data_IF_757830958718
#
_entry.id   IF_757830958718
#
_cell.length_a   1.000
_cell.length_b   1.000
_cell.length_c   1.000
_cell.angle_alpha   90.00
_cell.angle_beta   90.00
_cell.angle_gamma   90.00
#
_symmetry.space_group_name_H-M   'P 1'
#
loop_
_entity.id
_entity.type
_entity.pdbx_description
1 polymer ?
#
# COMPACT_ATOMS: atom_id res chain seq x y z
N UNK A 1 1.51 1.82 28.44
CA UNK A 1 2.23 0.86 27.20
C UNK A 1 1.83 2.19 26.11
N UNK A 2 3.08 2.73 25.64
CA UNK A 2 3.18 3.53 24.50
C UNK A 2 3.50 2.30 23.62
N UNK A 3 2.80 2.49 22.34
CA UNK A 3 2.97 1.58 21.59
C UNK A 3 4.42 2.04 20.44
N UNK A 4 4.80 0.72 19.43
CA UNK A 4 5.62 1.52 18.84
C UNK A 4 4.93 3.06 18.19
N UNK A 5 6.55 4.12 18.18
CA UNK A 5 5.98 5.37 17.91
C UNK A 5 5.39 5.04 16.15
N UNK A 6 4.26 4.99 16.33
CA UNK A 6 3.36 4.92 14.86
C UNK A 6 2.89 6.63 14.14
N UNK A 7 4.18 6.37 13.25
CA UNK A 7 4.41 7.76 12.78
C UNK A 7 3.05 7.86 11.81
N UNK A 8 2.27 6.59 11.20
CA UNK A 8 1.25 7.04 9.77
C UNK A 8 0.50 6.41 10.95
N UNK A 9 -1.18 6.98 10.07
CA UNK A 9 -2.42 6.69 10.65
C UNK A 9 -3.03 6.32 9.42
N UNK A 10 -3.74 5.49 9.10
CA UNK A 10 -4.61 4.93 7.71
C UNK A 10 -5.38 5.86 7.78
N UNK A 11 -6.25 6.55 6.59
CA UNK A 11 -7.22 7.45 6.38
C UNK A 11 -8.31 6.38 6.13
N UNK A 12 -9.49 5.77 6.82
CA UNK A 12 -10.31 4.36 6.27
C UNK A 12 -11.61 5.27 5.67
N UNK A 13 -11.90 6.95 5.77
CA UNK A 13 -12.77 7.23 4.75
C UNK A 13 -12.23 7.44 3.39
N UNK A 14 -11.26 7.27 3.45
CA UNK A 14 -10.33 7.28 1.69
C UNK A 14 -10.17 5.58 1.37
N UNK A 15 -10.79 4.61 1.93
CA UNK A 15 -10.70 2.89 1.87
C UNK A 15 -11.96 2.47 0.02
N UNK A 16 -11.16 2.45 -0.72
CA UNK A 16 -11.53 1.98 -1.90
C UNK A 16 -11.47 0.24 -1.76
N UNK A 17 -12.43 -0.43 -1.98
CA UNK A 17 -12.23 -2.39 -1.82
C UNK A 17 -13.04 -2.44 -3.65
N UNK A 18 -12.57 -3.29 -3.77
CA UNK A 18 -12.38 -3.87 -5.48
C UNK A 18 -11.88 -5.28 -5.16
N UNK A 19 -12.19 -6.40 -6.16
CA UNK A 19 -12.04 -7.27 -6.39
C UNK A 19 -10.22 -7.90 -6.34
N UNK A 20 -9.40 -6.68 -6.50
CA UNK A 20 -8.46 -6.85 -6.51
C UNK A 20 -7.77 -6.55 -5.43
N UNK A 21 -8.45 -6.57 -4.50
CA UNK A 21 -7.91 -5.76 -3.37
C UNK A 21 -8.43 -4.40 -2.61
N UNK A 22 -7.71 -3.79 -1.01
CA UNK A 22 -7.82 -3.17 -0.76
C UNK A 22 -7.31 -1.65 -1.10
N UNK A 23 -7.62 -0.14 -1.31
CA UNK A 23 -6.84 0.75 -1.25
C UNK A 23 -7.06 2.09 -0.37
N UNK A 24 -6.00 2.17 0.50
CA UNK A 24 -6.33 3.60 1.11
C UNK A 24 -5.36 4.50 1.76
N UNK A 25 -4.91 6.07 1.97
CA UNK A 25 -4.53 6.77 2.37
C UNK A 25 -3.73 6.55 3.74
N UNK A 26 -2.47 6.57 3.70
CA UNK A 26 -1.98 6.84 5.20
C UNK A 26 -1.44 8.61 5.25
N UNK A 27 -1.45 8.84 6.31
CA UNK A 27 -1.27 10.52 6.50
C UNK A 27 -0.14 10.35 8.10
N UNK A 28 0.93 10.99 7.27
CA UNK A 28 2.13 11.45 8.46
C UNK A 28 1.61 12.61 9.11
N UNK A 29 1.47 12.52 10.38
CA UNK A 29 1.00 13.63 10.98
C UNK A 29 1.73 14.54 11.35
N UNK A 30 3.09 14.83 11.31
CA UNK A 30 4.03 15.91 11.67
C UNK A 30 4.12 17.21 10.64
N UNK A 31 4.38 16.43 8.94
CA UNK A 31 4.62 16.62 7.68
C UNK A 31 3.32 16.73 6.91
N UNK A 32 2.17 16.18 7.13
CA UNK A 32 0.91 15.91 6.53
C UNK A 32 1.19 15.34 5.26
N UNK A 33 2.69 14.64 4.81
CA UNK A 33 2.54 13.53 3.85
C UNK A 33 1.59 12.56 4.14
N UNK A 34 1.36 12.40 2.55
CA UNK A 34 0.24 10.98 2.37
C UNK A 34 0.62 10.32 1.36
N UNK A 35 0.25 9.18 1.71
CA UNK A 35 1.01 7.67 0.73
C UNK A 35 -0.10 7.05 0.73
N UNK A 36 0.06 6.29 -0.37
CA UNK A 36 -1.23 5.46 -0.89
C UNK A 36 -0.81 3.75 -0.53
N UNK A 37 -1.23 3.11 0.45
CA UNK A 37 -1.26 1.85 0.36
C UNK A 37 -2.52 0.88 -0.38
N UNK A 38 -1.76 -0.01 -0.95
CA UNK A 38 -2.74 -1.20 -1.74
C UNK A 38 -2.01 -2.38 -1.21
N UNK A 39 -3.29 -3.22 -0.72
CA UNK A 39 -3.65 -4.58 0.02
C UNK A 39 -3.94 -5.31 -0.94
N UNK A 40 -3.47 -6.13 -1.76
CA UNK A 40 -4.20 -7.29 -2.62
C UNK A 40 -3.61 -8.76 -2.22
N UNK A 41 -4.62 -9.70 -2.21
CA UNK A 41 -4.80 -11.43 -2.32
C UNK A 41 -3.85 -11.73 -3.44
N UNK A 42 -3.20 -12.50 -3.37
CA UNK A 42 -2.26 -12.79 -4.17
C UNK A 42 -2.54 -14.46 -4.33
N UNK A 43 -1.86 -15.30 -5.65
CA UNK A 43 -1.92 -16.76 -5.15
C UNK A 43 -1.20 -17.52 -4.32
N UNK A 44 -1.54 -18.25 -3.88
CA UNK A 44 -0.84 -19.60 -2.50
C UNK A 44 -1.14 -19.25 -1.58
N UNK A 45 -1.99 -18.26 -0.99
CA UNK A 45 -3.00 -17.66 0.25
C UNK A 45 -1.27 -16.49 0.52
N UNK A 46 -1.07 -15.85 -0.32
CA UNK A 46 0.18 -14.71 -0.07
C UNK A 46 -1.07 -13.35 -0.02
N UNK A 47 -0.53 -12.43 0.57
CA UNK A 47 -0.88 -11.16 0.38
C UNK A 47 0.58 -10.50 -0.14
N UNK A 48 0.25 -8.97 -0.90
CA UNK A 48 1.10 -8.32 -1.28
C UNK A 48 0.58 -6.90 -0.88
N UNK A 49 1.91 -6.14 -0.14
CA UNK A 49 1.49 -4.60 0.31
C UNK A 49 1.93 -3.96 -0.42
N UNK A 50 1.61 -2.99 -0.92
CA UNK A 50 2.19 -1.67 -1.49
C UNK A 50 2.25 -0.74 -0.88
N UNK A 51 3.28 0.27 -0.12
CA UNK A 51 3.19 1.68 0.15
C UNK A 51 3.87 2.53 -0.92
N UNK A 52 3.16 3.63 -1.69
CA UNK A 52 4.32 4.42 -2.60
C UNK A 52 3.21 6.09 -2.20
N UNK A 53 3.56 6.91 -3.01
CA UNK A 53 3.58 8.39 -2.51
C UNK A 53 2.63 8.54 -3.54
N UNK A 54 1.70 9.34 -3.18
CA UNK A 54 0.48 9.91 -3.95
C UNK A 54 0.86 10.81 -4.88
N UNK A 55 1.71 11.52 -4.86
CA UNK A 55 2.23 12.62 -5.93
C UNK A 55 3.93 12.54 -5.53
N UNK A 56 4.65 11.94 -6.13
CA UNK A 56 5.96 11.76 -5.70
C UNK A 56 6.48 12.41 -6.80
N UNK A 57 7.41 13.56 -6.92
CA UNK A 57 8.36 14.15 -7.31
C UNK A 57 9.22 13.49 -8.47
N UNK A 58 9.43 12.27 -7.89
CA UNK A 58 10.22 11.25 -9.29
C UNK A 58 9.46 9.99 -8.79
N UNK A 59 9.61 8.86 -9.67
CA UNK A 59 8.42 7.56 -9.09
C UNK A 59 9.53 7.46 -8.87
N UNK A 60 9.20 6.41 -7.14
CA UNK A 60 10.18 5.23 -6.65
C UNK A 60 10.24 3.81 -7.59
N UNK A 61 11.41 3.41 -7.34
CA UNK A 61 11.92 2.50 -7.80
C UNK A 61 11.53 1.09 -7.99
N UNK A 62 11.37 0.62 -8.53
CA UNK A 62 10.25 -0.41 -8.85
C UNK A 62 11.15 -1.88 -9.26
N UNK A 63 11.72 -2.72 -8.39
CA UNK A 63 12.28 -3.73 -8.54
C UNK A 63 12.31 -4.34 -9.93
N UNK A 64 12.95 -4.57 -10.85
CA UNK A 64 12.40 -5.46 -12.01
C UNK A 64 13.55 -6.87 -11.93
N UNK A 65 12.79 -7.58 -13.20
CA UNK A 65 13.31 -8.93 -13.57
C UNK A 65 13.02 -9.95 -12.14
N UNK A 66 12.80 -9.44 -10.79
CA UNK A 66 13.10 -10.75 -9.93
C UNK A 66 11.34 -11.34 -9.81
N UNK A 67 10.78 -10.84 -10.26
CA UNK A 67 9.14 -11.10 -10.35
C UNK A 67 8.78 -12.11 -11.89
N UNK A 68 8.42 -13.36 -11.37
CA UNK A 68 8.50 -14.10 -13.11
C UNK A 68 7.07 -14.41 -13.24
N UNK A 69 6.19 -13.99 -12.99
CA UNK A 69 5.00 -14.15 -13.32
C UNK A 69 3.87 -12.79 -13.03
N UNK A 70 2.83 -12.47 -13.36
CA UNK A 70 1.48 -11.73 -12.72
C UNK A 70 0.87 -12.65 -11.08
N UNK A 71 1.21 -11.29 -10.38
CA UNK A 71 0.44 -11.92 -9.24
C UNK A 71 -1.18 -11.82 -9.65
N UNK A 72 -1.81 -12.64 -9.68
CA UNK A 72 -3.17 -12.30 -10.10
C UNK A 72 -4.36 -12.98 -9.09
N UNK A 73 -4.92 -11.88 -8.86
CA UNK A 73 -5.75 -11.80 -7.71
C UNK A 73 -6.54 -13.13 -7.84
N UNK A 74 -6.35 -13.57 -6.74
CA UNK A 74 -7.11 -14.84 -6.48
C UNK A 74 -8.61 -13.79 -6.84
N UNK A 75 -10.08 -15.20 -7.78
CA UNK A 75 -11.07 -14.91 -8.31
C UNK A 75 -12.18 -15.34 -7.37
#
# INVERSE_FOLDING_TARGET
MEGPNLQHRALLDTLVLTERGARFELLEPDTQTKLLLSVSPCKNDTVRILIDEMEPIKARYRVPDVITGELQCEQ
#
